data_IF_533725609665
#
_entry.id   IF_533725609665
#
_cell.length_a   1.000
_cell.length_b   1.000
_cell.length_c   1.000
_cell.angle_alpha   90.00
_cell.angle_beta   90.00
_cell.angle_gamma   90.00
#
_symmetry.space_group_name_H-M   'P 1'
#
loop_
_entity.id
_entity.type
_entity.pdbx_description
1 polymer ?
#
# COMPACT_ATOMS: atom_id res chain seq x y z
N UNK A 1 -13.25 0.59 22.02
CA UNK A 1 -12.47 1.43 21.05
C UNK A 1 -12.76 2.35 19.98
N UNK A 2 -13.77 3.10 19.72
CA UNK A 2 -14.53 3.91 19.13
C UNK A 2 -13.76 4.22 17.93
N UNK A 3 -13.05 4.21 16.63
CA UNK A 3 -12.55 4.59 15.57
C UNK A 3 -13.75 5.94 14.36
N UNK A 4 -13.53 6.92 15.49
CA UNK A 4 -14.54 7.62 14.58
C UNK A 4 -13.04 8.09 13.16
N UNK A 5 -13.10 7.94 12.21
CA UNK A 5 -12.71 8.32 10.76
C UNK A 5 -13.52 9.66 10.20
N UNK A 6 -13.44 10.13 10.09
CA UNK A 6 -14.39 11.39 9.60
C UNK A 6 -14.89 11.23 8.05
N UNK A 7 -15.18 11.95 7.66
CA UNK A 7 -16.43 12.69 6.39
C UNK A 7 -15.45 13.96 5.20
N UNK A 8 -14.52 14.46 5.47
CA UNK A 8 -13.69 15.07 4.51
C UNK A 8 -13.18 14.51 2.95
N UNK A 9 -13.28 15.15 2.27
CA UNK A 9 -12.22 15.06 0.92
C UNK A 9 -10.61 15.55 1.66
N UNK A 10 -10.26 14.76 1.41
CA UNK A 10 -8.73 14.64 2.49
C UNK A 10 -8.54 13.00 2.85
N UNK A 11 -9.60 12.43 3.41
CA UNK A 11 -8.93 10.87 4.23
C UNK A 11 -8.65 10.27 3.31
N UNK A 12 -6.93 9.14 3.37
CA UNK A 12 -6.75 8.55 2.32
C UNK A 12 -7.52 6.97 2.50
N UNK A 13 -8.52 6.57 1.53
CA UNK A 13 -9.49 5.09 1.15
C UNK A 13 -8.72 4.45 1.47
N UNK A 14 -8.29 3.75 2.82
CA UNK A 14 -6.99 3.15 3.02
C UNK A 14 -7.02 1.95 2.37
N UNK A 15 -8.54 0.80 2.61
CA UNK A 15 -8.54 -0.24 1.85
C UNK A 15 -8.98 -0.25 0.81
N UNK A 16 -9.27 0.57 -0.31
CA UNK A 16 -9.59 1.44 -1.57
C UNK A 16 -7.83 1.44 -2.27
N UNK A 17 -7.27 1.98 -1.65
CA UNK A 17 -5.68 2.26 -2.22
C UNK A 17 -4.86 1.10 -1.52
N UNK A 18 -5.15 0.00 -0.97
CA UNK A 18 -4.40 -0.66 -0.56
C UNK A 18 -4.55 -1.82 -1.49
N UNK A 19 -5.91 -2.19 -2.48
CA UNK A 19 -6.16 -3.14 -3.32
C UNK A 19 -5.50 -2.55 -4.57
N UNK A 20 -5.09 -1.32 -4.77
CA UNK A 20 -4.81 -0.71 -5.86
C UNK A 20 -3.22 -0.87 -6.22
N UNK A 21 -2.48 -1.45 -4.55
CA UNK A 21 -1.45 -2.08 -4.97
C UNK A 21 -1.32 -3.56 -5.49
N UNK A 22 -2.46 -3.90 -5.88
CA UNK A 22 -2.20 -5.45 -6.34
C UNK A 22 -0.93 -5.56 -7.78
N UNK A 23 -0.95 -4.72 -8.48
CA UNK A 23 0.55 -5.09 -9.54
C UNK A 23 2.21 -5.53 -8.24
N UNK A 24 2.14 -5.16 -7.30
CA UNK A 24 3.25 -5.04 -6.18
C UNK A 24 2.79 -6.49 -5.68
N UNK A 25 1.83 -7.20 -5.37
CA UNK A 25 1.93 -8.21 -4.31
C UNK A 25 2.91 -9.25 -4.36
N UNK A 26 3.19 -9.87 -5.58
CA UNK A 26 4.86 -10.78 -6.02
C UNK A 26 5.85 -10.07 -5.21
N UNK A 27 6.14 -8.68 -5.58
CA UNK A 27 7.15 -7.92 -5.06
C UNK A 27 7.21 -7.81 -3.79
N UNK A 28 6.21 -7.72 -2.71
CA UNK A 28 6.43 -7.00 -2.17
C UNK A 28 5.64 -8.23 -1.24
N UNK A 29 5.75 -9.88 -1.73
CA UNK A 29 5.95 -11.00 -0.70
C UNK A 29 7.33 -11.76 -1.00
N UNK A 30 7.74 -10.88 -2.38
CA UNK A 30 9.16 -11.73 -2.23
C UNK A 30 10.28 -10.64 -2.78
N UNK A 31 11.28 -10.24 -2.32
CA UNK A 31 12.61 -9.41 -2.79
C UNK A 31 13.48 -10.01 -3.65
N UNK A 32 12.62 -11.13 -4.67
CA UNK A 32 13.74 -11.63 -5.68
C UNK A 32 12.67 -11.34 -7.06
N UNK A 33 11.28 -11.24 -6.73
CA UNK A 33 10.21 -10.47 -7.86
C UNK A 33 10.50 -9.59 -8.61
N UNK A 34 10.48 -9.57 -9.65
CA UNK A 34 10.31 -8.77 -10.52
C UNK A 34 9.79 -7.37 -10.31
N UNK A 35 9.69 -6.15 -9.84
CA UNK A 35 8.94 -4.70 -9.48
C UNK A 35 8.64 -4.52 -11.22
N UNK A 36 6.85 -4.90 -11.22
CA UNK A 36 6.54 -4.23 -12.46
C UNK A 36 6.21 -2.98 -12.60
N UNK A 37 5.90 -2.24 -13.98
CA UNK A 37 6.11 -1.12 -14.46
C UNK A 37 4.30 -0.45 -13.40
N UNK A 38 3.53 -1.37 -13.34
CA UNK A 38 2.50 -1.30 -12.96
C UNK A 38 2.27 -0.88 -11.37
N UNK A 39 3.14 -1.58 -10.78
CA UNK A 39 3.79 -1.56 -9.40
C UNK A 39 4.40 -0.22 -9.28
N UNK A 40 5.09 -0.34 -9.68
CA UNK A 40 6.36 1.50 -9.55
C UNK A 40 5.50 2.95 -9.53
N UNK A 41 4.08 2.67 -11.00
CA UNK A 41 3.08 3.91 -11.17
C UNK A 41 2.25 3.46 -9.71
N UNK A 42 2.29 2.90 -9.07
CA UNK A 42 1.12 2.23 -7.81
C UNK A 42 1.71 2.93 -6.65
N UNK A 43 2.94 2.53 -6.93
CA UNK A 43 3.37 3.06 -5.59
C UNK A 43 3.87 4.61 -5.43
N UNK A 44 4.10 5.26 -6.67
CA UNK A 44 3.93 6.35 -7.23
C UNK A 44 3.31 7.84 -6.73
N UNK A 45 1.79 7.22 -6.87
CA UNK A 45 1.27 7.99 -6.55
C UNK A 45 1.15 8.51 -5.23
N UNK A 46 1.69 7.56 -3.98
CA UNK A 46 1.83 7.81 -2.85
C UNK A 46 2.94 9.02 -2.30
N UNK A 47 3.64 9.54 -3.33
CA UNK A 47 5.10 9.99 -3.24
C UNK A 47 4.88 11.45 -3.00
N UNK A 48 3.50 12.12 -3.08
CA UNK A 48 3.03 13.30 -2.22
C UNK A 48 1.85 12.84 -1.19
N UNK A 49 1.61 11.57 -0.50
CA UNK A 49 1.21 10.99 0.33
C UNK A 49 1.79 10.31 1.08
N UNK A 50 2.67 10.59 2.16
CA UNK A 50 3.45 9.15 2.55
C UNK A 50 2.44 8.58 3.79
N UNK A 51 1.90 9.88 4.69
CA UNK A 51 0.84 9.37 5.66
C UNK A 51 -0.04 8.24 5.63
N UNK A 52 -0.47 8.55 4.02
CA UNK A 52 -1.71 7.38 3.33
C UNK A 52 -1.13 6.08 2.93
N UNK A 53 0.19 6.71 2.37
CA UNK A 53 1.20 5.09 2.05
C UNK A 53 1.52 4.31 3.59
N UNK A 54 1.66 5.12 4.78
CA UNK A 54 1.71 3.77 5.80
C UNK A 54 0.29 3.58 6.63
N UNK A 55 -0.47 4.57 6.14
CA UNK A 55 -1.72 3.62 6.52
C UNK A 55 -2.25 2.37 5.77
N UNK A 56 -1.84 2.30 4.11
CA UNK A 56 -2.27 1.40 3.37
C UNK A 56 -1.15 0.50 3.62
N UNK A 57 0.30 0.33 4.31
CA UNK A 57 0.81 -0.91 4.49
C UNK A 57 0.51 -1.39 5.90
N UNK A 58 -0.36 -0.64 6.42
CA UNK A 58 -0.88 -1.37 7.84
C UNK A 58 -2.19 -1.56 7.82
N UNK A 59 -2.88 -1.86 6.87
CA UNK A 59 -4.36 -2.00 6.29
C UNK A 59 -4.54 -3.08 6.69
N UNK A 60 -5.49 -3.84 6.90
CA UNK A 60 -6.34 -5.06 6.87
C UNK A 60 -5.68 -5.78 5.51
N UNK A 61 -5.83 -5.50 4.30
CA UNK A 61 -6.03 -5.96 3.04
C UNK A 61 -4.31 -6.04 2.81
N UNK A 62 -3.28 -4.86 2.93
CA UNK A 62 -2.40 -5.52 2.80
C UNK A 62 -1.74 -6.81 3.98
N UNK A 63 -2.32 -6.98 5.04
CA UNK A 63 -1.98 -8.25 5.87
C UNK A 63 -2.33 -9.40 5.06
N UNK A 64 -4.10 -9.11 4.70
CA UNK A 64 -4.65 -10.05 4.03
C UNK A 64 -3.86 -10.57 2.83
N UNK A 65 -3.07 -9.77 2.20
CA UNK A 65 -2.56 -10.58 1.13
C UNK A 65 -0.83 -11.02 1.10
N UNK A 66 -0.34 -10.98 2.69
CA UNK A 66 0.49 -11.60 2.71
C UNK A 66 1.83 -10.84 2.43
N UNK A 67 1.39 -9.62 2.44
CA UNK A 67 2.50 -8.33 2.53
C UNK A 67 3.54 -8.93 3.24
N UNK A 68 4.88 -8.51 3.64
CA UNK A 68 6.13 -8.85 4.03
C UNK A 68 6.68 -7.23 4.22
N UNK A 69 6.63 -6.66 5.27
CA UNK A 69 6.90 -4.92 5.40
C UNK A 69 8.17 -4.84 5.15
N UNK A 70 9.32 -6.01 5.57
CA UNK A 70 10.54 -6.18 5.18
C UNK A 70 11.06 -5.87 3.43
N UNK A 71 10.05 -7.10 2.87
CA UNK A 71 10.37 -6.77 1.91
C UNK A 71 9.96 -5.68 0.85
N UNK A 72 8.40 -5.32 1.35
CA UNK A 72 7.51 -4.00 0.55
C UNK A 72 8.65 -3.07 0.73
N UNK A 73 9.36 -2.93 1.44
CA UNK A 73 10.17 -1.47 1.51
C UNK A 73 11.07 -1.12 0.49
N UNK A 74 11.58 -1.96 -0.01
CA UNK A 74 12.25 -2.03 -0.89
C UNK A 74 12.28 -1.96 -2.71
N UNK A 75 10.95 -2.24 -2.85
CA UNK A 75 10.49 -1.62 -4.13
C UNK A 75 10.24 -0.04 -4.08
N UNK A 76 10.60 0.20 -5.43
CA UNK A 76 11.08 1.57 -5.26
C UNK A 76 10.20 2.72 -5.63
#
# INVERSE_FOLDING_TARGET
>A
SVVLGANAAGECAVESEAMKLAPCMEAAQNANAPVSTGCCNAVHKFSTDPACLCSVMLSKTAKAAGIDPAVAISIP
#
